data_IF_163255152390
#
_entry.id   IF_163255152390
#
_cell.length_a   1.000
_cell.length_b   1.000
_cell.length_c   1.000
_cell.angle_alpha   90.00
_cell.angle_beta   90.00
_cell.angle_gamma   90.00
#
_symmetry.space_group_name_H-M   'P 1'
#
loop_
_entity.id
_entity.type
_entity.pdbx_description
1 polymer ?
#
# COMPACT_ATOMS: atom_id res chain seq x y z
N UNK A 1 14.09 -8.07 -38.64
CA UNK A 1 14.51 -8.04 -36.72
C UNK A 1 13.54 -7.34 -36.53
N UNK A 2 12.35 -7.51 -36.15
CA UNK A 2 11.41 -6.31 -35.14
C UNK A 2 10.81 -7.00 -34.09
N UNK A 3 11.58 -7.81 -33.40
CA UNK A 3 10.48 -8.38 -32.64
C UNK A 3 11.23 -8.29 -31.21
N UNK A 4 12.61 -7.58 -30.65
CA UNK A 4 12.52 -7.42 -29.18
C UNK A 4 11.95 -5.85 -28.21
N UNK A 5 11.69 -5.08 -29.15
CA UNK A 5 11.28 -4.10 -28.94
C UNK A 5 9.85 -4.03 -28.01
N UNK A 6 9.44 -4.96 -28.59
CA UNK A 6 7.71 -5.05 -28.14
C UNK A 6 7.71 -5.72 -26.60
N UNK A 7 8.72 -6.65 -26.58
CA UNK A 7 8.57 -7.15 -25.00
C UNK A 7 9.50 -6.36 -23.83
N UNK A 8 10.36 -5.65 -23.94
CA UNK A 8 10.97 -4.84 -23.24
C UNK A 8 10.20 -4.19 -22.67
N UNK A 9 9.74 -3.08 -23.77
CA UNK A 9 8.29 -1.97 -23.32
C UNK A 9 7.18 -2.79 -22.46
N UNK A 10 6.66 -3.80 -22.25
CA UNK A 10 5.26 -4.70 -21.87
C UNK A 10 6.18 -4.81 -20.31
N UNK A 11 7.46 -4.93 -20.20
CA UNK A 11 7.71 -5.45 -18.80
C UNK A 11 8.20 -4.16 -17.86
N UNK A 12 8.62 -3.34 -18.75
CA UNK A 12 8.97 -2.19 -17.96
C UNK A 12 7.07 -1.50 -17.59
N UNK A 13 6.49 -1.36 -18.76
CA UNK A 13 5.03 -1.11 -17.93
C UNK A 13 4.09 -2.00 -16.57
N UNK A 14 4.55 -3.38 -16.67
CA UNK A 14 4.23 -4.24 -15.65
C UNK A 14 4.55 -3.90 -14.35
N UNK A 15 6.48 -3.46 -14.49
CA UNK A 15 7.09 -2.55 -13.14
C UNK A 15 6.74 -1.58 -12.80
N UNK A 16 5.45 -0.50 -13.57
CA UNK A 16 5.10 0.45 -13.13
C UNK A 16 3.70 0.05 -12.46
N UNK A 17 3.41 -0.51 -13.51
CA UNK A 17 2.11 -1.10 -12.63
C UNK A 17 2.19 -1.81 -10.94
N UNK A 18 3.04 -2.33 -11.23
CA UNK A 18 3.79 -2.81 -9.83
C UNK A 18 3.89 -2.04 -8.71
N UNK A 19 5.02 -1.08 -9.40
CA UNK A 19 5.12 0.13 -8.27
C UNK A 19 4.60 0.78 -7.79
N UNK A 20 3.25 1.88 -8.48
CA UNK A 20 1.88 1.89 -8.47
C UNK A 20 1.19 1.20 -7.39
N UNK A 21 0.90 -0.29 -7.81
CA UNK A 21 0.27 -0.71 -6.79
C UNK A 21 1.18 -0.71 -5.21
N UNK A 22 2.01 -0.86 -5.05
CA UNK A 22 3.35 -1.03 -4.10
C UNK A 22 2.51 -0.08 -3.30
N UNK A 23 3.03 1.14 -3.75
CA UNK A 23 2.56 3.08 -3.39
C UNK A 23 1.20 2.86 -2.67
N UNK A 24 0.32 2.56 -3.40
CA UNK A 24 -1.18 2.62 -3.04
C UNK A 24 -1.51 2.05 -1.37
N UNK A 25 -0.67 0.74 -1.63
CA UNK A 25 -0.94 -0.70 -0.17
C UNK A 25 -0.42 0.44 0.66
N UNK A 26 1.34 1.14 0.83
CA UNK A 26 1.39 1.79 1.37
C UNK A 26 1.25 3.18 1.96
N UNK A 27 0.87 3.29 0.94
CA UNK A 27 -0.65 5.06 1.52
C UNK A 27 -1.64 4.52 2.32
N UNK A 28 -1.99 3.47 2.23
CA UNK A 28 -3.13 2.74 2.86
C UNK A 28 -2.85 2.24 4.05
N UNK A 29 -1.67 1.74 4.60
CA UNK A 29 -1.29 0.89 5.77
C UNK A 29 -0.55 2.41 6.23
N UNK A 30 -0.33 3.63 5.93
CA UNK A 30 0.49 4.65 6.28
C UNK A 30 -0.74 5.48 6.80
N UNK A 31 -1.99 5.56 6.33
CA UNK A 31 -2.94 6.13 6.42
C UNK A 31 -3.74 5.35 8.21
N UNK A 32 -3.75 3.97 8.15
CA UNK A 32 -4.12 3.53 9.08
C UNK A 32 -3.18 3.60 10.22
N UNK A 33 -1.85 3.52 10.33
CA UNK A 33 -1.43 4.12 11.13
C UNK A 33 -1.73 5.52 11.60
N UNK A 34 -1.38 6.43 11.16
CA UNK A 34 -1.29 7.82 11.13
C UNK A 34 -2.90 8.13 12.36
N UNK A 35 -3.51 7.17 11.90
CA UNK A 35 -5.06 7.11 12.85
C UNK A 35 -5.47 6.47 13.79
N UNK A 36 -4.68 5.24 13.65
CA UNK A 36 -4.80 4.33 15.17
C UNK A 36 -6.03 3.23 14.74
N UNK A 37 -7.20 3.93 14.72
CA UNK A 37 -8.57 3.39 14.42
C UNK A 37 -9.50 4.12 12.98
N UNK A 38 -9.60 3.26 12.24
CA UNK A 38 -10.48 3.90 10.82
C UNK A 38 -11.10 2.82 10.59
N UNK A 39 -12.35 3.16 9.82
CA UNK A 39 -13.49 1.93 8.57
C UNK A 39 -12.73 2.01 7.28
N UNK A 40 -12.92 1.19 6.64
CA UNK A 40 -12.45 1.10 5.34
C UNK A 40 -12.91 1.95 4.51
N UNK A 41 -14.19 2.78 4.55
CA UNK A 41 -14.65 3.53 4.23
C UNK A 41 -13.93 4.89 4.11
N UNK A 42 -13.40 4.89 5.30
CA UNK A 42 -12.32 6.13 5.98
C UNK A 42 -10.87 6.02 4.87
N UNK A 43 -10.67 4.88 5.07
CA UNK A 43 -9.12 4.54 3.70
C UNK A 43 -8.89 5.20 2.36
N UNK A 44 -10.73 4.17 2.01
CA UNK A 44 -11.21 4.23 0.28
C UNK A 44 -11.81 6.12 -0.27
N UNK A 45 -12.25 6.54 0.77
CA UNK A 45 -11.86 8.16 0.70
C UNK A 45 -11.09 8.94 0.33
N UNK A 46 -10.20 8.32 1.19
CA UNK A 46 -8.47 9.02 0.94
C UNK A 46 -7.43 8.25 0.01
N UNK A 47 -7.62 7.04 -0.49
CA UNK A 47 -6.74 6.85 -1.02
C UNK A 47 -7.79 6.41 -2.34
N UNK A 48 -7.28 6.21 -3.68
CA UNK A 48 -7.05 5.50 -4.88
C UNK A 48 -7.06 4.41 -5.04
N UNK A 49 -7.43 3.33 -4.10
CA UNK A 49 -7.42 2.07 -4.60
C UNK A 49 -8.97 1.34 -4.60
N UNK A 50 -8.82 0.31 -5.53
CA UNK A 50 -10.14 -0.74 -5.31
C UNK A 50 -10.22 -1.26 -3.91
N UNK A 51 -11.95 -1.39 -3.71
CA UNK A 51 -12.31 -1.85 -2.43
C UNK A 51 -12.06 -3.63 -2.62
N UNK A 52 -12.48 -4.30 -3.49
CA UNK A 52 -11.38 -5.74 -2.96
C UNK A 52 -10.37 -5.65 -2.66
N UNK A 53 -8.85 -4.98 -3.43
CA UNK A 53 -8.17 -4.88 -3.16
C UNK A 53 -7.65 -4.95 -1.94
N UNK A 54 -8.18 -3.38 -1.46
CA UNK A 54 -7.76 -2.84 0.06
C UNK A 54 -8.30 -3.91 1.18
N UNK A 55 -9.36 -4.54 0.73
CA UNK A 55 -9.96 -5.63 1.86
C UNK A 55 -8.91 -6.74 1.73
N UNK A 56 -8.28 -7.41 0.61
CA UNK A 56 -7.06 -8.31 0.87
C UNK A 56 -6.07 -8.11 1.40
N UNK A 57 -5.61 -6.87 1.03
CA UNK A 57 -4.41 -6.44 1.96
C UNK A 57 -4.81 -6.01 3.43
N UNK A 58 -5.84 -5.70 3.76
CA UNK A 58 -6.17 -6.30 5.16
C UNK A 58 -6.22 -6.98 6.06
N UNK A 59 -6.73 -8.03 5.15
CA UNK A 59 -7.07 -9.48 5.52
C UNK A 59 -5.87 -10.33 6.03
N UNK A 60 -4.55 -10.15 4.48
CA UNK A 60 -3.11 -10.15 5.34
C UNK A 60 -2.76 -9.37 6.21
N UNK A 61 -2.93 -8.44 6.35
CA UNK A 61 -2.33 -7.61 7.43
C UNK A 61 -2.47 -7.98 8.67
N UNK A 62 -4.02 -8.25 9.05
CA UNK A 62 -4.74 -9.29 10.01
C UNK A 62 -3.80 -9.71 10.42
N UNK A 63 -3.81 -11.11 9.43
CA UNK A 63 -3.20 -12.51 9.46
C UNK A 63 -1.89 -12.34 10.21
N UNK A 64 -0.88 -11.24 9.58
CA UNK A 64 0.20 -11.08 9.98
C UNK A 64 0.54 -10.18 11.50
N UNK A 65 -0.64 -9.99 12.02
CA UNK A 65 -0.94 -9.14 13.03
C UNK A 65 -0.47 -7.92 12.93
N UNK A 66 -0.25 -7.25 11.32
CA UNK A 66 0.02 -6.12 11.58
C UNK A 66 -0.97 -5.06 12.08
N UNK A 67 -2.49 -5.95 11.77
CA UNK A 67 -3.33 -4.64 12.02
C UNK A 67 -4.11 -5.69 13.19
N UNK A 68 -5.73 -5.11 13.68
CA UNK A 68 -6.94 -5.85 14.22
C UNK A 68 -8.08 -5.28 13.53
N UNK A 69 -8.88 -6.46 12.97
CA UNK A 69 -9.93 -6.36 12.42
C UNK A 69 -10.57 -6.17 13.95
N UNK A 70 -11.47 -5.36 14.18
CA UNK A 70 -12.39 -5.30 15.58
C UNK A 70 -13.94 -5.21 15.18
N UNK A 71 -14.65 -5.81 15.57
CA UNK A 71 -15.76 -5.93 15.01
C UNK A 71 -16.94 -6.04 16.22
N UNK A 72 -16.64 -5.21 17.59
CA UNK A 72 -17.35 -5.21 18.34
C UNK A 72 -17.77 -3.79 18.96
N UNK A 73 -17.48 -2.47 17.67
CA UNK A 73 -17.59 -1.33 17.70
C UNK A 73 -19.41 -1.13 16.53
N UNK A 74 -20.17 -1.40 17.28
CA UNK A 74 -21.31 -0.98 16.75
C UNK A 74 -21.48 -0.82 15.06
N UNK A 75 -22.07 -1.91 14.64
CA UNK A 75 -22.11 -1.43 13.31
C UNK A 75 -21.95 0.45 12.67
N UNK A 76 -20.59 0.30 11.91
CA UNK A 76 -20.97 2.39 11.88
C UNK A 76 -21.85 2.42 10.41
N UNK A 77 -22.29 3.39 11.08
CA UNK A 77 -23.44 4.53 10.26
C UNK A 77 -23.63 4.19 8.76
N UNK A 78 -22.20 3.88 8.31
CA UNK A 78 -21.61 3.64 6.92
C UNK A 78 -21.71 2.20 6.25
N UNK A 79 -22.10 0.95 6.98
CA UNK A 79 -22.35 -0.22 7.06
C UNK A 79 -21.42 -1.16 6.89
N UNK A 80 -20.10 -0.56 7.75
CA UNK A 80 -18.45 -0.91 7.91
C UNK A 80 -18.78 -2.53 8.81
N UNK A 81 -18.48 -3.41 8.27
CA UNK A 81 -18.37 -4.78 9.28
C UNK A 81 -17.37 -4.73 10.35
N UNK A 82 -16.75 -4.09 10.56
CA UNK A 82 -15.50 -3.49 11.26
C UNK A 82 -14.92 -2.29 11.51
N UNK A 83 -13.94 -1.79 12.49
CA UNK A 83 -12.95 -1.10 12.51
C UNK A 83 -11.11 -2.04 12.15
N UNK A 84 -10.50 -1.01 11.85
CA UNK A 84 -8.91 -1.48 11.36
C UNK A 84 -8.14 -0.74 12.18
N UNK A 85 -7.54 -1.11 13.54
CA UNK A 85 -6.63 -0.81 14.50
C UNK A 85 -5.37 -1.04 14.18
N UNK A 86 -4.65 -0.02 14.01
CA UNK A 86 -3.25 -0.03 13.67
C UNK A 86 -2.99 -0.85 15.06
N UNK A 87 -1.35 -1.72 14.70
CA UNK A 87 -0.63 -2.22 16.08
C UNK A 87 0.80 -1.67 16.12
N UNK A 88 1.87 -1.64 16.59
CA UNK A 88 2.86 -0.85 16.32
C UNK A 88 4.07 -1.59 15.25
N UNK A 89 3.79 -2.73 14.92
CA UNK A 89 4.46 -3.71 14.04
C UNK A 89 4.09 -3.07 12.76
N UNK A 90 3.26 -2.62 12.70
CA UNK A 90 2.98 -1.61 11.48
C UNK A 90 4.00 -0.75 10.53
N UNK A 91 4.19 0.09 11.87
CA UNK A 91 5.54 1.38 11.78
C UNK A 91 6.85 0.26 11.44
N UNK A 92 7.13 -0.45 12.04
CA UNK A 92 7.68 -1.09 11.38
C UNK A 92 8.45 -1.31 9.92
N UNK A 93 7.14 -1.79 9.34
CA UNK A 93 6.97 -2.21 7.78
C UNK A 93 6.93 -0.91 7.04
N UNK A 94 6.24 -0.15 7.96
CA UNK A 94 6.55 1.27 7.09
C UNK A 94 7.54 1.85 6.90
N UNK A 95 8.40 1.90 7.97
CA UNK A 95 9.84 2.00 7.77
C UNK A 95 10.65 1.59 7.00
N UNK A 96 10.72 0.27 7.05
CA UNK A 96 10.90 -0.75 6.00
C UNK A 96 10.71 -0.30 3.94
N UNK A 97 9.31 -0.23 3.97
CA UNK A 97 8.95 0.70 2.67
C UNK A 97 9.78 1.78 2.47
N UNK A 98 9.46 3.07 3.52
CA UNK A 98 10.26 4.24 2.78
C UNK A 98 11.80 4.24 2.63
N UNK A 99 12.56 3.09 3.55
CA UNK A 99 13.63 2.56 3.04
C UNK A 99 14.01 2.08 1.89
N UNK A 100 13.47 1.31 1.63
CA UNK A 100 13.38 1.11 0.08
C UNK A 100 13.12 1.85 -0.92
N UNK A 101 12.02 2.97 -0.61
CA UNK A 101 11.36 3.95 -2.02
C UNK A 101 12.38 5.09 -1.56
N UNK A 102 13.48 5.46 -0.54
CA UNK A 102 14.59 6.45 -0.85
C UNK A 102 15.66 5.59 -1.01
N UNK A 103 16.19 4.38 -1.43
CA UNK A 103 16.71 4.15 -1.94
C UNK A 103 16.70 3.62 -3.21
N UNK A 104 15.59 3.23 -3.75
CA UNK A 104 15.30 3.46 -5.44
C UNK A 104 15.42 4.90 -5.60
N UNK A 105 15.01 6.19 -5.13
CA UNK A 105 14.94 7.44 -5.26
C UNK A 105 16.58 8.02 -5.44
N UNK A 106 17.16 7.31 -4.80
CA UNK A 106 18.83 8.00 -5.00
C UNK A 106 19.40 7.30 -6.30
N UNK A 107 19.05 6.00 -6.55
CA UNK A 107 19.72 5.01 -7.20
C UNK A 107 19.33 6.12 -8.48
N UNK A 108 17.99 6.69 -8.59
CA UNK A 108 17.41 7.41 -10.14
C UNK A 108 18.66 8.98 -10.16
N UNK A 109 18.67 9.10 -8.97
CA UNK A 109 19.16 10.86 -9.14
C UNK A 109 21.06 10.69 -9.31
N UNK A 110 21.08 9.35 -8.72
CA UNK A 110 22.66 9.27 -9.47
C UNK A 110 23.13 9.10 -10.40
N UNK A 111 22.06 8.06 -10.99
CA UNK A 111 21.90 7.92 -12.36
C UNK A 111 21.95 9.01 -13.55
N UNK A 112 21.66 10.49 -12.91
CA UNK A 112 21.32 11.25 -13.98
C UNK A 112 22.25 12.45 -14.03
N UNK A 113 23.51 11.99 -12.81
CA UNK A 113 24.74 12.82 -12.81
C UNK A 113 25.78 12.09 -13.38
N UNK A 114 25.87 11.24 -13.88
CA UNK A 114 26.97 10.69 -14.77
C UNK A 114 27.03 10.28 -16.47
N UNK A 115 25.98 11.56 -16.82
CA UNK A 115 25.40 11.44 -18.17
C UNK A 115 25.72 12.88 -18.69
#
# INVERSE_FOLDING_TARGET
MKSEKCCENQEKFQIIDDLIRCLKIYNAFNYIYQHQECTVSEILKSIDICKSTLYDYIDKANNTKLIIKDFNNKIHKNGSQFTVVAKPELLSLLVQFKTIILGFLKEMSDDQDNL
#
